data_IF_537508564311
#
_entry.id   IF_537508564311
#
_cell.length_a   1.000
_cell.length_b   1.000
_cell.length_c   1.000
_cell.angle_alpha   90.00
_cell.angle_beta   90.00
_cell.angle_gamma   90.00
#
_symmetry.space_group_name_H-M   'P 1'
#
loop_
_entity.id
_entity.type
_entity.pdbx_description
1 polymer ?
2 water ?
#
# COMPACT_ATOMS: atom_id res chain seq x y z
N UNK A 1 2.97 6.57 -11.67
CA UNK A 1 2.16 6.05 -10.54
C UNK A 1 2.76 6.49 -9.21
N UNK A 2 1.95 7.05 -8.31
CA UNK A 2 2.34 7.18 -6.90
C UNK A 2 1.38 6.26 -6.14
N UNK A 3 1.92 5.28 -5.43
CA UNK A 3 1.07 4.27 -4.83
C UNK A 3 1.62 3.69 -3.56
N UNK A 4 0.71 3.44 -2.63
CA UNK A 4 1.01 2.70 -1.41
C UNK A 4 0.07 1.54 -1.38
N UNK A 5 0.64 0.35 -1.24
CA UNK A 5 -0.12 -0.85 -0.95
C UNK A 5 0.29 -1.22 0.45
N UNK A 6 -0.64 -1.07 1.37
CA UNK A 6 -0.38 -1.31 2.77
C UNK A 6 -1.34 -2.38 3.25
N UNK A 7 -0.80 -3.40 3.87
CA UNK A 7 -1.63 -4.48 4.36
C UNK A 7 -1.14 -4.84 5.74
N UNK A 8 -2.02 -4.67 6.71
CA UNK A 8 -1.73 -5.07 8.07
C UNK A 8 -2.64 -6.23 8.44
N UNK A 9 -2.03 -7.28 8.99
CA UNK A 9 -2.73 -8.49 9.42
C UNK A 9 -2.37 -8.79 10.88
#
# INVERSE_FOLDING_TARGET
KVQIINKKL
#
